data_IF_667028753533
#
_entry.id   IF_667028753533
#
_cell.length_a   1.000
_cell.length_b   1.000
_cell.length_c   1.000
_cell.angle_alpha   90.00
_cell.angle_beta   90.00
_cell.angle_gamma   90.00
#
_symmetry.space_group_name_H-M   'P 1'
#
loop_
_entity.id
_entity.type
_entity.pdbx_description
1 polymer ?
#
# COMPACT_ATOMS: atom_id res chain seq x y z
N UNK A 1 -62.48 -29.44 -28.09
CA UNK A 1 -61.55 -28.09 -27.94
C UNK A 1 -60.47 -28.29 -26.83
N UNK A 2 -58.81 -28.59 -27.50
CA UNK A 2 -58.20 -28.81 -26.64
C UNK A 2 -58.03 -27.29 -25.69
N UNK A 3 -57.01 -27.34 -24.42
CA UNK A 3 -57.24 -26.66 -23.48
C UNK A 3 -55.25 -27.10 -22.96
N UNK A 4 -54.17 -26.12 -24.04
CA UNK A 4 -52.91 -26.76 -23.42
C UNK A 4 -52.82 -25.68 -22.09
N UNK A 5 -52.28 -26.44 -20.94
CA UNK A 5 -51.71 -25.42 -19.74
C UNK A 5 -50.59 -26.04 -19.96
N UNK A 6 -49.75 -24.62 -19.97
CA UNK A 6 -48.28 -24.69 -20.14
C UNK A 6 -47.61 -24.96 -19.07
N UNK A 7 -46.47 -25.17 -18.71
CA UNK A 7 -45.08 -26.10 -17.68
C UNK A 7 -45.00 -24.48 -17.57
N UNK A 8 -44.55 -23.49 -16.99
CA UNK A 8 -43.60 -22.22 -16.81
C UNK A 8 -43.54 -22.24 -15.61
N UNK A 9 -42.01 -22.84 -14.70
CA UNK A 9 -41.79 -22.78 -13.40
C UNK A 9 -39.97 -23.51 -13.42
N UNK A 10 -39.12 -22.51 -13.50
CA UNK A 10 -38.08 -23.21 -13.18
C UNK A 10 -36.60 -22.65 -13.93
N UNK A 11 -36.48 -21.72 -13.75
CA UNK A 11 -35.35 -20.76 -14.16
C UNK A 11 -34.89 -19.67 -13.36
N UNK A 12 -34.67 -19.20 -12.79
CA UNK A 12 -34.31 -17.81 -11.84
C UNK A 12 -33.44 -18.15 -10.39
N UNK A 13 -32.59 -18.92 -10.37
CA UNK A 13 -31.38 -19.24 -9.28
C UNK A 13 -30.26 -19.20 -9.72
N UNK A 14 -29.58 -19.02 -10.66
CA UNK A 14 -28.39 -19.66 -11.11
C UNK A 14 -27.58 -18.31 -10.95
N UNK A 15 -28.15 -17.22 -10.94
CA UNK A 15 -27.08 -15.88 -11.16
C UNK A 15 -26.61 -14.97 -9.80
N UNK A 16 -27.24 -15.67 -8.81
CA UNK A 16 -26.34 -15.31 -7.11
C UNK A 16 -25.25 -16.08 -7.15
N UNK A 17 -24.90 -17.27 -7.25
CA UNK A 17 -23.78 -18.01 -6.97
C UNK A 17 -22.67 -17.58 -7.40
N UNK A 18 -22.70 -17.37 -8.77
CA UNK A 18 -21.46 -16.29 -9.50
C UNK A 18 -20.73 -14.96 -8.88
N UNK A 19 -21.90 -14.65 -8.69
CA UNK A 19 -21.49 -13.22 -8.06
C UNK A 19 -20.90 -12.92 -6.62
N UNK A 20 -21.27 -14.14 -5.49
CA UNK A 20 -20.75 -14.08 -4.48
C UNK A 20 -19.29 -14.84 -4.72
N UNK A 21 -19.02 -15.99 -5.56
CA UNK A 21 -17.52 -16.12 -5.81
C UNK A 21 -16.73 -15.34 -6.25
N UNK A 22 -17.33 -14.75 -7.50
CA UNK A 22 -16.24 -13.38 -7.73
C UNK A 22 -16.41 -12.16 -7.10
N UNK A 23 -17.33 -12.11 -5.91
CA UNK A 23 -16.86 -10.74 -5.14
C UNK A 23 -15.96 -11.26 -3.72
N UNK A 24 -15.74 -12.71 -3.34
CA UNK A 24 -15.00 -13.45 -2.73
C UNK A 24 -13.84 -13.35 -2.75
N UNK A 25 -13.33 -13.77 -4.18
CA UNK A 25 -12.23 -13.58 -5.04
C UNK A 25 -11.85 -11.99 -5.05
N UNK A 26 -12.61 -10.99 -5.66
CA UNK A 26 -11.90 -9.27 -4.99
C UNK A 26 -11.52 -9.07 -3.80
N UNK A 27 -12.48 -9.41 -3.11
CA UNK A 27 -12.39 -9.19 -1.59
C UNK A 27 -10.51 -9.79 -1.35
N UNK A 28 -10.73 -10.81 -1.61
CA UNK A 28 -9.20 -11.70 -1.41
C UNK A 28 -8.03 -10.99 -1.94
N UNK A 29 -7.76 -10.86 -3.57
CA UNK A 29 -7.32 -10.10 -3.89
C UNK A 29 -6.85 -8.96 -3.50
N UNK A 30 -7.86 -7.90 -2.87
CA UNK A 30 -7.38 -7.02 -2.14
C UNK A 30 -6.89 -6.95 -0.89
N UNK A 31 -6.79 -8.19 -0.01
CA UNK A 31 -6.53 -8.19 1.02
C UNK A 31 -4.62 -8.56 1.01
N UNK A 32 -3.94 -7.52 1.92
CA UNK A 32 -2.63 -7.34 2.16
C UNK A 32 -2.29 -8.52 2.72
N UNK A 33 -3.06 -9.22 3.62
CA UNK A 33 -2.48 -10.56 4.14
C UNK A 33 -2.74 -11.93 3.69
N UNK A 34 -3.45 -11.74 2.36
CA UNK A 34 -3.86 -12.82 1.42
C UNK A 34 -2.51 -14.19 1.77
N UNK A 35 -3.50 -15.48 2.41
CA UNK A 35 -2.26 -16.42 1.70
C UNK A 35 -1.96 -16.49 0.52
N UNK A 36 -1.57 -16.14 -0.27
CA UNK A 36 -0.95 -16.33 -1.60
C UNK A 36 0.45 -15.26 -1.96
N UNK A 37 0.85 -16.25 -2.92
CA UNK A 37 2.49 -15.60 -3.69
C UNK A 37 2.07 -14.22 -4.05
N UNK A 38 2.98 -13.22 -4.26
CA UNK A 38 2.47 -12.27 -5.04
C UNK A 38 3.47 -11.18 -5.29
N UNK A 39 3.57 -10.95 -6.18
CA UNK A 39 4.45 -9.83 -6.80
C UNK A 39 4.06 -8.38 -7.83
N UNK A 40 4.42 -7.60 -6.90
CA UNK A 40 3.28 -6.22 -6.66
C UNK A 40 4.45 -5.40 -7.35
N UNK A 41 4.09 -4.23 -8.23
CA UNK A 41 4.96 -2.80 -9.04
C UNK A 41 3.97 -1.98 -8.83
N UNK A 42 3.96 -0.93 -7.54
CA UNK A 42 3.58 -0.19 -7.24
C UNK A 42 4.23 1.54 -8.12
N UNK A 43 4.17 2.30 -8.46
CA UNK A 43 4.51 3.69 -8.66
C UNK A 43 3.73 4.60 -7.89
N UNK A 44 4.75 6.01 -7.17
CA UNK A 44 4.11 6.67 -6.70
C UNK A 44 4.64 8.19 -7.60
N UNK A 45 4.06 8.53 -8.33
CA UNK A 45 5.02 10.14 -8.30
C UNK A 45 4.25 11.33 -8.46
N UNK A 46 5.34 12.24 -7.72
CA UNK A 46 4.99 13.32 -6.92
C UNK A 46 5.57 14.66 -8.12
N UNK A 47 4.88 15.19 -8.83
CA UNK A 47 5.35 15.82 -9.75
C UNK A 47 5.63 17.61 -9.86
N UNK A 48 5.16 17.93 -8.49
CA UNK A 48 5.55 19.08 -7.38
C UNK A 48 5.91 18.76 -6.23
N UNK A 49 6.77 19.51 -5.62
CA UNK A 49 6.91 19.42 -4.11
C UNK A 49 6.45 20.89 -3.70
N UNK A 50 6.30 20.24 -2.67
CA UNK A 50 5.29 21.69 -1.91
C UNK A 50 6.04 23.12 -1.26
N UNK A 51 6.29 24.31 -1.53
CA UNK A 51 7.68 25.21 -1.40
C UNK A 51 8.76 24.59 -1.68
N UNK A 52 8.83 24.03 -3.22
CA UNK A 52 10.47 23.76 -3.82
C UNK A 52 9.92 24.23 -4.89
N UNK A 53 11.38 24.46 -6.14
CA UNK A 53 11.23 25.19 -7.25
C UNK A 53 10.30 24.02 -8.29
N UNK A 54 9.61 24.29 -9.36
CA UNK A 54 9.40 23.93 -10.75
C UNK A 54 9.26 22.37 -10.83
N UNK A 55 11.06 22.26 -11.08
CA UNK A 55 11.63 21.25 -11.30
C UNK A 55 12.15 20.00 -10.41
N UNK A 56 11.15 19.93 -8.82
CA UNK A 56 11.18 19.21 -8.12
C UNK A 56 10.73 18.56 -8.08
N UNK A 57 10.51 17.60 -8.01
CA UNK A 57 9.54 16.24 -8.08
C UNK A 57 10.28 14.83 -7.17
N UNK A 58 9.32 13.99 -7.05
CA UNK A 58 9.52 12.47 -6.64
C UNK A 58 8.97 11.53 -7.76
N UNK A 59 9.85 10.35 -8.17
CA UNK A 59 8.86 9.50 -8.43
C UNK A 59 9.51 8.00 -7.34
N UNK A 60 8.85 7.30 -6.87
CA UNK A 60 9.02 5.86 -6.51
C UNK A 60 8.29 4.60 -6.94
N UNK A 61 9.41 3.69 -7.74
CA UNK A 61 8.67 2.69 -8.02
C UNK A 61 8.83 1.32 -6.64
N UNK A 62 8.17 0.80 -5.99
CA UNK A 62 7.87 -0.32 -5.46
C UNK A 62 7.91 -1.48 -5.96
N UNK A 63 8.80 -2.31 -5.88
CA UNK A 63 8.43 -4.16 -5.56
C UNK A 63 8.42 -4.72 -4.32
N UNK A 64 7.11 -5.50 -4.63
CA UNK A 64 6.74 -5.48 -3.90
C UNK A 64 6.29 -7.15 -3.94
N UNK A 65 7.10 -7.96 -2.80
CA UNK A 65 7.07 -9.49 -2.76
C UNK A 65 6.43 -9.95 -1.59
N UNK A 66 5.11 -10.51 -1.56
CA UNK A 66 4.69 -11.61 -0.51
C UNK A 66 5.03 -12.88 -0.71
N UNK A 67 5.24 -13.46 0.51
CA UNK A 67 5.19 -14.99 0.27
C UNK A 67 4.62 -15.81 1.79
N UNK A 68 3.83 -16.26 2.03
CA UNK A 68 3.17 -17.31 2.98
C UNK A 68 3.68 -17.96 3.32
N UNK A 69 3.56 -18.25 4.54
CA UNK A 69 4.21 -19.87 5.61
C UNK A 69 3.38 -20.27 6.13
N UNK A 70 3.25 -21.27 6.36
CA UNK A 70 2.78 -22.19 7.70
C UNK A 70 0.91 -21.84 7.17
N UNK A 71 0.65 -22.45 6.03
CA UNK A 71 -0.45 -22.36 5.27
C UNK A 71 -1.68 -20.58 5.37
N UNK A 72 -0.48 -19.55 5.39
CA UNK A 72 -0.76 -18.36 5.26
C UNK A 72 -1.31 -17.54 6.73
N UNK A 73 -0.55 -18.39 8.03
CA UNK A 73 -0.10 -17.98 9.42
C UNK A 73 0.79 -16.92 9.54
N UNK A 74 2.09 -17.35 8.72
CA UNK A 74 3.08 -16.29 8.60
C UNK A 74 3.06 -15.57 7.03
N UNK A 75 3.25 -14.37 6.92
CA UNK A 75 3.51 -13.65 5.82
C UNK A 75 4.50 -12.65 6.20
N UNK A 76 5.79 -13.27 4.94
CA UNK A 76 6.88 -12.32 5.16
C UNK A 76 6.44 -11.15 3.52
N UNK A 77 6.76 -9.96 4.09
CA UNK A 77 6.84 -9.08 3.07
C UNK A 77 7.81 -8.22 2.73
N UNK A 78 8.55 -8.43 1.44
CA UNK A 78 9.84 -7.49 1.35
C UNK A 78 9.23 -6.61 0.09
N UNK A 79 9.72 -4.83 0.53
CA UNK A 79 8.77 -4.04 -0.38
C UNK A 79 10.81 -3.36 -0.72
N UNK A 80 11.07 -2.85 -1.75
CA UNK A 80 12.61 -2.52 -2.63
C UNK A 80 12.06 -1.56 -3.58
N UNK A 81 12.29 -0.25 -2.52
CA UNK A 81 12.08 1.28 -3.78
C UNK A 81 13.50 1.34 -4.03
N UNK A 82 12.83 1.96 -5.89
CA UNK A 82 13.77 2.48 -6.74
C UNK A 82 12.88 3.99 -7.00
N UNK A 83 13.74 4.92 -6.62
CA UNK A 83 13.50 6.26 -6.38
C UNK A 83 14.60 6.75 -7.19
N UNK A 84 13.42 7.88 -7.79
CA UNK A 84 14.22 9.09 -8.48
C UNK A 84 13.53 10.64 -7.74
N UNK A 85 14.68 11.10 -6.73
CA UNK A 85 14.32 12.54 -5.64
C UNK A 85 15.21 13.60 -6.62
N UNK A 86 13.93 14.62 -6.86
CA UNK A 86 14.64 15.59 -7.59
C UNK A 86 14.37 16.82 -6.47
N UNK A 87 15.28 17.22 -5.96
CA UNK A 87 15.16 18.18 -4.45
C UNK A 87 16.34 19.70 -4.79
N UNK A 88 16.17 20.51 -4.18
CA UNK A 88 16.39 21.45 -4.34
C UNK A 88 17.94 21.54 -3.16
N UNK A 89 18.66 21.86 -3.58
CA UNK A 89 19.92 21.96 -2.56
C UNK A 89 19.90 23.20 -1.71
N UNK A 90 19.84 22.88 -0.38
CA UNK A 90 19.37 23.90 0.54
C UNK A 90 19.85 25.16 0.31
N UNK A 91 21.42 25.08 -0.19
CA UNK A 91 22.97 26.07 -0.14
C UNK A 91 22.65 26.89 -1.29
N UNK A 92 22.38 26.34 -2.31
CA UNK A 92 22.25 27.14 -3.62
C UNK A 92 21.03 27.17 -4.53
N UNK A 93 19.81 26.43 -3.79
CA UNK A 93 18.38 26.27 -4.91
C UNK A 93 18.23 25.83 -5.68
N UNK A 94 19.57 25.16 -6.02
CA UNK A 94 19.96 24.24 -7.63
C UNK A 94 19.03 22.93 -7.59
N UNK A 95 18.08 22.13 -8.06
CA UNK A 95 17.70 21.10 -8.30
C UNK A 95 18.26 19.94 -8.51
N UNK A 96 18.82 19.07 -7.83
CA UNK A 96 19.57 17.88 -7.97
C UNK A 96 18.89 16.99 -8.00
N UNK A 97 19.22 15.83 -8.67
CA UNK A 97 18.30 14.59 -9.09
C UNK A 97 19.23 13.61 -8.92
N UNK A 98 18.65 12.60 -7.91
CA UNK A 98 19.75 11.01 -7.36
C UNK A 98 18.59 10.33 -8.28
N UNK A 99 19.16 9.29 -8.77
CA UNK A 99 18.20 8.01 -8.96
C UNK A 99 18.96 6.54 -7.99
N UNK A 100 18.17 5.57 -8.05
CA UNK A 100 18.53 4.47 -7.53
C UNK A 100 17.84 3.58 -6.75
N UNK A 101 18.50 2.64 -6.10
CA UNK A 101 17.85 2.15 -4.74
C UNK A 101 17.91 2.92 -3.61
N UNK A 102 16.61 2.82 -2.96
CA UNK A 102 16.20 3.05 -1.16
C UNK A 102 16.39 2.20 -0.65
N UNK A 103 16.50 2.52 0.68
CA UNK A 103 16.00 1.63 1.92
C UNK A 103 15.17 -0.26 1.64
N UNK A 104 15.81 -0.91 1.74
CA UNK A 104 14.63 -2.17 1.68
C UNK A 104 13.90 -2.34 2.70
N UNK A 105 12.64 -2.89 2.70
CA UNK A 105 12.50 -3.19 3.75
C UNK A 105 11.75 -4.02 3.93
N UNK A 106 11.49 -5.05 5.03
CA UNK A 106 10.87 -6.75 5.37
C UNK A 106 10.35 -6.74 6.63
N UNK A 107 8.70 -7.03 6.00
CA UNK A 107 7.77 -7.44 7.59
C UNK A 107 7.63 -8.43 7.63
N UNK A 108 7.67 -9.59 8.65
CA UNK A 108 7.05 -10.91 8.81
C UNK A 108 5.81 -10.56 9.73
N UNK A 109 4.64 -11.05 9.07
CA UNK A 109 3.36 -10.65 10.25
C UNK A 109 3.02 -12.22 10.52
N UNK A 110 2.23 -11.99 11.92
CA UNK A 110 1.40 -13.41 12.09
C UNK A 110 -0.19 -13.15 12.33
N UNK A 111 -0.39 -13.87 11.16
CA UNK A 111 -1.87 -13.55 11.05
C UNK A 111 -2.98 -14.14 11.79
N UNK A 112 -3.33 -13.90 13.14
CA UNK A 112 -3.57 -14.11 14.36
C UNK A 112 -5.31 -14.11 14.12
N UNK A 113 -5.41 -13.40 12.82
CA UNK A 113 -7.06 -13.69 12.40
C UNK A 113 -6.83 -13.90 10.90
N UNK A 114 -7.39 -15.00 10.27
CA UNK A 114 -7.56 -15.51 9.01
C UNK A 114 -8.66 -16.00 8.63
N UNK A 115 -9.86 -14.85 8.25
CA UNK A 115 -11.64 -15.28 7.98
C UNK A 115 -11.38 -14.99 6.68
N UNK A 116 -11.94 -15.13 5.85
CA UNK A 116 -12.55 -14.96 4.74
C UNK A 116 -12.86 -12.95 4.65
N UNK A 117 -13.54 -12.96 5.67
CA UNK A 117 -14.30 -11.92 5.80
C UNK A 117 -13.41 -10.83 6.47
N UNK A 118 -12.04 -11.76 7.19
CA UNK A 118 -11.63 -10.16 8.29
C UNK A 118 -9.92 -11.16 8.26
N UNK A 119 -8.80 -10.81 8.31
CA UNK A 119 -7.72 -10.80 8.86
C UNK A 119 -6.90 -9.54 9.26
N UNK A 120 -6.30 -10.25 10.22
CA UNK A 120 -5.42 -9.13 11.30
C UNK A 120 -4.15 -9.85 11.40
N UNK A 121 -3.11 -9.49 11.59
CA UNK A 121 -1.49 -9.69 11.38
C UNK A 121 -1.02 -8.93 11.98
N UNK A 122 0.19 -8.93 12.93
CA UNK A 122 0.71 -7.98 13.97
C UNK A 122 2.55 -9.05 13.75
N UNK A 123 3.63 -8.32 13.71
CA UNK A 123 4.87 -8.64 13.68
C UNK A 123 6.31 -8.00 12.87
N UNK A 124 7.07 -8.41 13.62
CA UNK A 124 8.40 -7.19 13.50
C UNK A 124 8.50 -6.73 12.13
N UNK A 125 9.56 -5.70 12.15
CA UNK A 125 10.00 -4.86 10.63
C UNK A 125 11.26 -4.43 10.74
N UNK A 126 11.93 -4.63 9.44
CA UNK A 126 13.41 -4.29 9.80
C UNK A 126 13.52 -3.46 8.38
N UNK A 127 14.00 -2.35 8.33
CA UNK A 127 14.60 -1.65 7.37
C UNK A 127 16.35 -1.70 7.11
N UNK A 128 16.58 -2.23 6.08
CA UNK A 128 18.33 -1.98 5.52
C UNK A 128 18.55 -0.98 5.16
N UNK A 129 20.04 -0.47 5.24
CA UNK A 129 20.15 0.71 4.52
C UNK A 129 21.04 0.24 3.28
N UNK A 130 20.04 -0.10 2.02
CA UNK A 130 20.63 -0.29 0.87
C UNK A 130 20.42 0.55 0.15
N UNK A 131 20.33 1.82 0.52
CA UNK A 131 20.18 3.01 -0.66
C UNK A 131 21.15 3.23 -1.46
N UNK A 132 21.25 3.65 -3.01
CA UNK A 132 22.97 3.52 -3.80
C UNK A 132 22.66 4.83 -3.49
N UNK A 133 22.39 6.25 -3.06
CA UNK A 133 22.53 7.39 -2.78
C UNK A 133 22.33 8.10 -1.92
N UNK A 134 22.84 8.86 -0.92
CA UNK A 134 22.65 9.17 0.81
C UNK A 134 21.21 9.96 0.41
N UNK A 135 20.86 11.10 -0.40
CA UNK A 135 19.01 11.40 -0.75
C UNK A 135 18.34 9.97 -0.47
N UNK A 136 18.28 9.08 -0.88
CA UNK A 136 17.36 7.77 -1.57
C UNK A 136 17.55 6.98 0.05
N UNK A 137 17.91 7.51 0.88
CA UNK A 137 17.98 6.48 2.05
C UNK A 137 18.30 7.00 3.30
N UNK A 138 18.17 6.23 4.90
CA UNK A 138 17.86 7.07 5.58
C UNK A 138 19.95 6.83 6.19
N UNK A 139 20.32 5.20 5.68
CA UNK A 139 21.85 5.12 5.75
C UNK A 139 21.97 4.07 7.55
N UNK A 140 21.00 3.95 7.66
CA UNK A 140 20.22 3.20 9.24
C UNK A 140 19.68 1.90 9.15
N UNK A 141 19.92 1.28 9.77
CA UNK A 141 19.18 -0.11 9.99
C UNK A 141 18.49 0.34 11.16
N UNK A 142 17.00 0.12 10.72
CA UNK A 142 15.81 0.35 11.24
C UNK A 142 14.90 -1.16 11.72
N UNK A 143 14.48 -0.90 12.94
CA UNK A 143 13.94 -1.98 13.29
C UNK A 143 12.64 -1.10 13.99
N UNK A 144 11.60 -2.53 13.83
CA UNK A 144 10.07 -1.89 14.45
C UNK A 144 9.30 -2.98 14.81
N UNK A 145 7.52 -2.54 14.13
CA UNK A 145 6.36 -3.80 14.76
C UNK A 145 5.56 -2.52 13.41
N UNK A 146 5.05 -3.44 12.93
CA UNK A 146 3.94 -3.27 12.15
C UNK A 146 2.75 -4.32 12.61
N UNK A 147 1.83 -3.64 12.37
CA UNK A 147 -0.18 -3.80 12.41
C UNK A 147 -0.89 -4.25 11.20
N UNK A 148 -1.67 -4.82 10.67
CA UNK A 148 -1.97 -5.10 10.01
C UNK A 148 -3.93 -5.39 10.13
N UNK A 149 -5.08 -4.63 9.52
CA UNK A 149 -6.32 -5.04 9.80
C UNK A 149 -7.29 -5.00 8.32
N UNK A 150 -7.77 -5.91 7.92
CA UNK A 150 -8.70 -5.43 6.90
C UNK A 150 -9.58 -6.59 6.64
N UNK A 151 -10.70 -5.78 7.28
CA UNK A 151 -12.29 -6.56 7.18
C UNK A 151 -12.95 -6.41 5.51
N UNK A 152 -13.43 -6.89 5.33
CA UNK A 152 -14.20 -7.45 4.02
C UNK A 152 -15.66 -8.30 4.19
N UNK A 153 -16.65 -7.90 5.10
CA UNK A 153 -17.63 -8.67 5.31
C UNK A 153 -18.59 -7.89 4.36
N UNK A 154 -18.77 -7.01 3.49
CA UNK A 154 -19.56 -6.36 2.70
C UNK A 154 -18.73 -6.98 1.04
N UNK A 155 -19.05 -6.97 0.21
CA UNK A 155 -18.59 -7.39 -1.27
C UNK A 155 -18.11 -6.07 -2.10
N UNK A 156 -18.57 -4.79 -1.78
CA UNK A 156 -19.04 -3.64 -2.00
C UNK A 156 -17.94 -2.80 -1.81
N UNK A 157 -17.93 -2.49 -0.66
CA UNK A 157 -16.93 -2.52 0.57
C UNK A 157 -15.87 -2.68 1.17
N UNK A 158 -15.08 -3.06 1.45
CA UNK A 158 -13.45 -3.63 1.91
C UNK A 158 -13.21 -2.31 2.66
N UNK A 159 -12.28 -2.27 3.94
CA UNK A 159 -11.67 -1.24 4.83
C UNK A 159 -10.27 -2.08 5.59
N UNK A 160 -9.54 -1.26 5.95
CA UNK A 160 -8.39 -1.77 6.81
C UNK A 160 -7.74 -0.73 6.99
N UNK A 161 -6.99 -1.09 7.59
CA UNK A 161 -5.48 -0.05 8.30
C UNK A 161 -4.08 -0.79 8.43
N UNK A 162 -3.28 -0.05 8.53
CA UNK A 162 -1.67 -0.17 8.55
C UNK A 162 -1.14 0.70 9.67
N UNK A 163 -0.92 -0.13 10.99
CA UNK A 163 -0.23 1.16 11.67
C UNK A 163 1.00 0.23 11.74
N UNK A 164 1.97 0.98 11.47
CA UNK A 164 3.85 0.86 11.94
C UNK A 164 4.46 1.93 13.19
N UNK A 165 5.41 1.11 13.28
CA UNK A 165 6.38 2.23 14.31
C UNK A 165 8.05 1.40 14.02
N UNK A 166 8.95 2.16 13.71
CA UNK A 166 10.17 1.90 13.61
C UNK A 166 11.21 2.99 14.05
N UNK A 167 12.48 2.42 14.59
CA UNK A 167 13.51 2.90 15.32
C UNK A 167 15.04 2.63 14.73
N UNK A 168 15.76 3.50 14.33
CA UNK A 168 17.40 3.46 13.85
C UNK A 168 18.02 2.73 14.90
N UNK A 169 18.38 1.23 15.16
CA UNK A 169 19.40 0.98 15.84
C UNK A 169 20.92 0.67 15.59
N UNK A 170 21.58 0.69 14.24
CA UNK A 170 22.69 0.73 13.57
C UNK A 170 22.46 1.69 12.64
N UNK A 171 24.01 1.30 12.02
CA UNK A 171 24.41 2.14 10.07
C UNK A 171 25.41 2.98 11.07
N UNK A 172 25.37 3.90 9.51
CA UNK A 172 26.39 5.24 9.34
C UNK A 172 26.08 5.91 10.67
N UNK A 173 27.24 6.57 11.31
CA UNK A 173 27.52 7.51 12.58
C UNK A 173 27.26 8.79 12.19
N UNK A 174 27.60 9.34 10.80
CA UNK A 174 27.32 10.23 10.38
C UNK A 174 25.98 10.50 10.10
N UNK A 175 25.06 9.69 9.80
CA UNK A 175 23.37 10.22 9.36
C UNK A 175 22.71 10.33 10.84
N UNK A 176 21.86 11.23 10.64
CA UNK A 176 20.82 10.87 12.16
C UNK A 176 19.92 9.87 12.24
N UNK A 177 19.62 9.77 13.42
CA UNK A 177 18.87 8.50 14.13
C UNK A 177 17.54 8.86 13.90
N UNK A 178 16.60 7.95 13.12
CA UNK A 178 15.48 8.11 13.27
C UNK A 178 14.09 7.37 14.28
N UNK A 179 13.46 7.43 13.99
CA UNK A 179 12.49 7.49 14.99
C UNK A 179 11.00 8.01 14.75
N UNK A 180 10.22 6.80 13.92
CA UNK A 180 8.44 7.38 12.86
C UNK A 180 8.14 6.06 13.35
N UNK A 181 6.63 6.50 13.62
CA UNK A 181 5.11 5.99 13.08
C UNK A 181 4.36 6.26 12.00
N UNK A 182 3.88 5.31 11.22
CA UNK A 182 2.99 5.64 10.28
C UNK A 182 1.90 4.74 10.49
N UNK A 183 0.31 5.48 9.77
CA UNK A 183 -0.47 4.89 10.04
C UNK A 183 -1.72 5.12 9.06
N UNK A 184 -2.02 4.08 7.80
CA UNK A 184 -2.39 3.87 6.63
C UNK A 184 -3.84 2.98 7.03
N UNK A 185 -4.89 4.15 6.99
CA UNK A 185 -6.03 3.60 6.39
C UNK A 185 -6.07 3.30 5.14
N UNK A 186 -7.14 2.47 4.75
CA UNK A 186 -7.27 2.23 3.36
C UNK A 186 -8.31 1.78 2.87
N UNK A 187 -9.16 1.64 2.48
CA UNK A 187 -10.31 1.37 1.80
C UNK A 187 -10.66 1.12 0.23
N UNK A 188 -11.53 0.02 -0.58
CA UNK A 188 -11.81 -0.59 -1.78
C UNK A 188 -13.58 -0.13 -1.65
N UNK A 189 -14.03 0.45 -2.84
CA UNK A 189 -15.23 0.85 -3.20
C UNK A 189 -15.30 0.17 -4.54
N UNK A 190 -16.00 -1.38 -4.62
CA UNK A 190 -16.22 -1.79 -5.70
C UNK A 190 -17.32 -1.30 -6.72
N UNK A 191 -17.02 -0.57 -7.79
CA UNK A 191 -17.95 0.07 -8.73
C UNK A 191 -18.64 -0.84 -9.98
N UNK A 192 -18.17 -1.87 -10.25
CA UNK A 192 -18.74 -2.98 -10.97
C UNK A 192 -18.00 -3.42 -11.92
N UNK A 193 -17.80 -4.47 -12.49
CA UNK A 193 -17.43 -4.89 -13.79
C UNK A 193 -15.74 -4.76 -13.45
N UNK A 194 -15.25 -5.63 -11.94
CA UNK A 194 -13.71 -5.24 -11.87
C UNK A 194 -13.16 -4.06 -11.92
N UNK A 195 -14.34 -3.18 -11.57
CA UNK A 195 -13.53 -1.60 -11.26
C UNK A 195 -13.93 -1.33 -9.99
N UNK A 196 -12.78 -0.41 -9.47
CA UNK A 196 -12.56 -0.09 -7.69
C UNK A 196 -12.14 1.45 -7.49
N UNK A 197 -12.61 2.05 -6.85
CA UNK A 197 -12.08 3.35 -6.32
C UNK A 197 -11.84 3.00 -5.07
N UNK A 198 -9.98 3.11 -4.85
CA UNK A 198 -9.18 2.73 -3.35
C UNK A 198 -8.60 4.07 -3.05
N UNK A 199 -8.76 4.14 -1.75
CA UNK A 199 -7.87 5.33 -0.94
C UNK A 199 -6.87 4.90 0.11
N UNK A 200 -6.15 5.35 0.35
CA UNK A 200 -4.95 4.93 0.82
C UNK A 200 -4.06 5.79 1.50
N UNK A 201 -4.30 6.97 2.17
CA UNK A 201 -3.67 7.56 2.85
C UNK A 201 -2.67 7.24 3.59
N UNK A 202 -1.42 8.34 3.87
CA UNK A 202 -0.51 7.38 5.03
C UNK A 202 -0.61 8.98 5.99
N UNK A 203 -0.63 8.68 7.16
CA UNK A 203 -0.18 9.80 8.32
C UNK A 203 0.91 9.04 8.87
N UNK A 204 2.41 10.19 8.64
CA UNK A 204 4.03 9.57 9.00
C UNK A 204 3.21 10.59 10.45
N UNK A 205 4.19 10.02 11.59
CA UNK A 205 4.54 10.98 12.77
C UNK A 205 6.20 10.98 12.89
N UNK A 206 6.91 11.92 13.23
CA UNK A 206 8.52 11.69 13.44
C UNK A 206 8.61 12.25 14.50
N UNK A 207 9.09 11.32 15.66
CA UNK A 207 9.05 11.60 16.87
C UNK A 207 10.97 12.29 17.12
N UNK A 208 11.80 12.01 16.37
CA UNK A 208 12.91 12.67 16.44
C UNK A 208 13.19 14.26 16.35
N UNK A 209 12.13 14.77 15.39
CA UNK A 209 11.92 15.89 14.96
C UNK A 209 10.57 16.65 15.26
N UNK A 210 9.48 16.38 15.89
CA UNK A 210 8.50 16.37 16.10
C UNK A 210 7.43 16.83 15.29
N UNK A 211 8.17 16.50 13.81
CA UNK A 211 7.18 16.38 12.89
C UNK A 211 5.82 15.22 12.68
N UNK A 212 5.03 15.73 11.51
CA UNK A 212 3.92 15.16 11.67
C UNK A 212 3.12 15.49 9.39
N UNK A 213 3.26 14.59 9.05
CA UNK A 213 2.92 14.80 7.52
C UNK A 213 1.06 13.42 7.62
N UNK A 214 0.24 14.29 7.22
CA UNK A 214 -0.94 14.14 6.99
C UNK A 214 -1.74 14.57 5.68
N UNK A 215 -1.44 13.98 4.63
CA UNK A 215 -2.00 13.85 3.08
C UNK A 215 -3.53 14.15 3.43
N UNK A 216 -4.44 15.24 3.15
CA UNK A 216 -5.64 15.08 3.62
C UNK A 216 -6.20 14.95 1.88
N UNK A 217 -7.01 13.63 2.15
CA UNK A 217 -7.76 12.63 0.73
C UNK A 217 -8.49 14.14 0.48
N UNK A 218 -7.81 14.33 -0.87
CA UNK A 218 -9.23 14.78 -1.89
C UNK A 218 -9.95 13.91 -3.18
N UNK A 219 -10.89 13.78 -3.02
CA UNK A 219 -11.71 12.62 -3.67
C UNK A 219 -11.51 13.56 -5.36
N UNK A 220 -11.20 12.84 -6.33
CA UNK A 220 -10.94 13.25 -7.66
C UNK A 220 -12.22 12.89 -8.23
N UNK A 221 -12.95 13.79 -8.27
CA UNK A 221 -13.67 14.43 -10.03
C UNK A 221 -13.16 15.84 -10.89
N UNK A 222 -12.34 15.67 -11.47
CA UNK A 222 -11.79 17.08 -12.48
C UNK A 222 -11.41 18.08 -11.68
N UNK A 223 -10.33 18.78 -12.34
CA UNK A 223 -9.43 20.19 -12.60
C UNK A 223 -10.48 21.25 -11.83
N UNK A 224 -9.71 21.49 -10.14
CA UNK A 224 -8.83 22.88 -10.01
C UNK A 224 -8.06 23.05 -9.26
N UNK A 225 -7.50 24.19 -8.90
CA UNK A 225 -6.31 24.43 -7.72
C UNK A 225 -6.43 24.69 -6.60
N UNK A 226 -5.58 24.69 -5.78
CA UNK A 226 -5.69 24.70 -4.04
C UNK A 226 -4.89 23.94 -3.56
N UNK A 227 -3.07 24.41 -3.26
CA UNK A 227 -2.25 23.55 -2.16
C UNK A 227 -2.42 22.12 -1.53
N UNK A 228 -2.08 21.48 -2.49
CA UNK A 228 -1.26 20.75 -1.91
C UNK A 228 -0.29 19.64 -3.28
N UNK A 229 0.51 19.05 -3.04
CA UNK A 229 1.05 17.49 -3.92
C UNK A 229 0.61 16.59 -3.88
N UNK A 230 0.02 16.37 -5.54
CA UNK A 230 -0.55 15.46 -5.91
C UNK A 230 -0.28 14.05 -6.29
N UNK A 231 -0.25 13.10 -5.58
CA UNK A 231 0.59 12.15 -5.73
C UNK A 231 -0.54 10.82 -6.69
N UNK A 232 0.25 10.74 -7.75
CA UNK A 232 -0.15 9.62 -8.54
C UNK A 232 0.29 8.18 -7.96
N UNK A 233 -0.89 7.31 -8.07
CA UNK A 233 -0.30 6.18 -7.41
C UNK A 233 -1.04 4.71 -8.86
N UNK A 234 -0.28 4.73 -9.87
CA UNK A 234 -0.01 3.49 -10.80
C UNK A 234 -0.18 2.16 -9.76
N UNK A 235 -0.36 1.30 -9.41
CA UNK A 235 -0.75 0.23 -9.13
C UNK A 235 -0.55 -1.17 -10.31
N UNK A 236 0.59 -1.86 -10.50
CA UNK A 236 0.24 -3.63 -11.42
C UNK A 236 0.79 -4.61 -10.09
N UNK A 237 -0.46 -5.45 -10.22
CA UNK A 237 0.07 -6.92 -8.84
C UNK A 237 -0.65 -7.94 -9.94
N UNK A 238 1.13 -8.75 -10.00
CA UNK A 238 0.75 -10.22 -10.34
C UNK A 238 0.64 -10.91 -9.02
N UNK A 239 -0.60 -12.25 -8.90
CA UNK A 239 -0.84 -12.87 -7.78
C UNK A 239 -0.58 -14.34 -8.79
N UNK A 240 -0.43 -14.74 -7.64
CA UNK A 240 -0.23 -16.79 -8.18
C UNK A 240 -1.21 -17.36 -6.75
N UNK A 241 -2.14 -17.98 -7.21
CA UNK A 241 -2.68 -18.73 -6.42
C UNK A 241 -2.29 -20.17 -6.78
N UNK A 242 -1.41 -20.78 -5.59
CA UNK A 242 -1.10 -22.16 -5.79
C UNK A 242 -2.63 -22.82 -4.99
#
# INVERSE_FOLDING_TARGET
MKKIILFVGGILAVGLLHAQDKAASDAQANNPLANSIALNFQNNYVPKLTNAPYEAYLNTTWIRYAQPFVKGKLLLRVSVPFSTVAVPNVATGIVNTENGLGDMNAFLSYNFVSKPTATMGVGPMVTAPTAAENLLGSGKWQGGVAFVAFIAKSPVFQFGGLATWQASFAGDKNRPSTNFAAIQPFYFWQLGKGTYLRGAPTWVFNFKDDSYSIPRIRHWTGFKDGENSVQFICRASIYHVA
#
